data_IF_226671315316
#
_entry.id   IF_226671315316
#
_cell.length_a   1.000
_cell.length_b   1.000
_cell.length_c   1.000
_cell.angle_alpha   90.00
_cell.angle_beta   90.00
_cell.angle_gamma   90.00
#
_symmetry.space_group_name_H-M   'P 1'
#
loop_
_entity.id
_entity.type
_entity.pdbx_description
1 polymer ?
#
# COMPACT_ATOMS: atom_id res chain seq x y z
N UNK A 1 -16.53 -3.93 5.40
CA UNK A 1 -15.08 -3.88 5.14
C UNK A 1 -13.75 -5.12 5.34
N UNK A 2 -14.23 -5.42 6.66
CA UNK A 2 -13.81 -6.22 7.27
C UNK A 2 -13.80 -7.68 5.96
N UNK A 3 -14.20 -8.52 5.70
CA UNK A 3 -14.53 -9.36 4.74
C UNK A 3 -13.66 -8.82 3.26
N UNK A 4 -13.49 -8.13 2.81
CA UNK A 4 -12.64 -7.32 1.44
C UNK A 4 -11.05 -7.32 2.14
N UNK A 5 -11.04 -6.84 3.18
CA UNK A 5 -9.48 -6.34 3.74
C UNK A 5 -8.74 -8.23 3.89
N UNK A 6 -9.59 -9.00 4.17
CA UNK A 6 -8.99 -10.56 4.53
C UNK A 6 -9.02 -11.28 3.28
N UNK A 7 -10.15 -11.16 2.28
CA UNK A 7 -10.17 -11.39 0.99
C UNK A 7 -8.46 -11.04 0.72
N UNK A 8 -8.61 -9.72 0.25
CA UNK A 8 -7.22 -9.43 -0.34
C UNK A 8 -5.93 -9.78 0.80
N UNK A 9 -6.06 -9.90 1.88
CA UNK A 9 -4.83 -10.55 2.49
C UNK A 9 -4.30 -11.50 1.76
N UNK A 10 -5.90 -12.63 1.96
CA UNK A 10 -5.54 -14.04 1.05
C UNK A 10 -4.95 -14.06 -0.48
N UNK A 11 -5.39 -13.00 -0.73
CA UNK A 11 -4.28 -12.78 -2.49
C UNK A 11 -3.19 -12.84 -1.94
N UNK A 12 -3.10 -12.14 -1.67
CA UNK A 12 -1.69 -10.82 -1.45
C UNK A 12 -0.56 -12.36 -0.94
N UNK A 13 -1.29 -12.83 0.24
CA UNK A 13 0.20 -13.55 0.47
C UNK A 13 -0.29 -14.79 -0.13
N UNK A 14 -0.93 -14.95 -1.57
CA UNK A 14 -0.63 -15.94 -2.24
C UNK A 14 0.33 -15.45 -3.52
N UNK A 15 0.13 -14.24 -4.13
CA UNK A 15 1.04 -13.96 -4.60
C UNK A 15 2.15 -13.69 -4.17
N UNK A 16 2.48 -13.14 -2.55
CA UNK A 16 4.02 -13.12 -2.50
C UNK A 16 4.54 -14.41 -2.24
N UNK A 17 3.58 -15.70 -1.67
CA UNK A 17 4.48 -16.68 -1.94
C UNK A 17 5.13 -17.47 -3.24
N UNK A 18 4.24 -17.16 -3.98
CA UNK A 18 4.33 -17.31 -6.41
C UNK A 18 5.40 -16.70 -6.03
N UNK A 19 5.57 -15.70 -5.75
CA UNK A 19 6.71 -14.62 -5.96
C UNK A 19 8.28 -14.78 -5.53
N UNK A 20 7.84 -15.23 -4.22
CA UNK A 20 9.44 -15.86 -3.53
C UNK A 20 9.64 -17.51 -4.40
N UNK A 21 8.41 -18.05 -4.52
CA UNK A 21 9.01 -19.44 -5.17
C UNK A 21 9.37 -19.11 -6.81
N UNK A 22 8.75 -18.56 -7.66
CA UNK A 22 8.98 -17.90 -8.84
C UNK A 22 10.26 -16.97 -9.02
N UNK A 23 11.06 -16.45 -7.94
CA UNK A 23 12.03 -15.24 -7.42
C UNK A 23 13.28 -15.92 -8.88
N UNK A 24 13.83 -16.91 -8.68
CA UNK A 24 14.62 -17.76 -9.60
C UNK A 24 14.38 -17.53 -10.71
N UNK A 25 12.58 -17.74 -11.62
CA UNK A 25 12.37 -17.98 -13.11
C UNK A 25 12.18 -16.35 -13.13
N UNK A 26 11.49 -15.26 -12.13
CA UNK A 26 11.28 -13.75 -12.72
C UNK A 26 12.54 -13.36 -13.01
N UNK A 27 14.07 -13.78 -12.38
CA UNK A 27 15.10 -12.99 -12.74
C UNK A 27 15.76 -13.55 -13.98
N UNK A 28 15.79 -14.84 -14.74
CA UNK A 28 15.90 -15.25 -16.20
C UNK A 28 14.76 -14.47 -17.23
N UNK A 29 13.39 -14.15 -16.68
CA UNK A 29 12.35 -13.49 -17.73
C UNK A 29 12.89 -12.00 -18.21
N UNK A 30 13.64 -11.16 -16.91
CA UNK A 30 13.74 -9.91 -17.16
C UNK A 30 15.52 -9.95 -17.89
N UNK A 31 16.35 -10.54 -17.35
CA UNK A 31 17.64 -10.65 -17.69
C UNK A 31 18.50 -11.80 -17.92
N UNK A 32 19.09 -12.20 -18.63
CA UNK A 32 20.35 -12.97 -18.89
C UNK A 32 21.32 -13.08 -18.05
N UNK A 33 21.61 -11.84 -17.63
CA UNK A 33 22.73 -11.06 -16.87
C UNK A 33 22.92 -11.85 -14.86
N UNK A 34 23.69 -12.29 -14.80
CA UNK A 34 24.15 -13.20 -13.72
C UNK A 34 23.86 -12.41 -12.20
N UNK A 35 24.11 -11.00 -12.66
CA UNK A 35 24.64 -9.65 -11.67
C UNK A 35 22.48 -9.45 -11.43
N UNK A 36 22.41 -9.30 -12.60
CA UNK A 36 20.65 -8.87 -12.24
C UNK A 36 19.94 -10.03 -11.20
N UNK A 37 19.99 -11.13 -12.10
CA UNK A 37 19.68 -12.42 -11.00
C UNK A 37 19.84 -12.34 -9.57
N UNK A 38 21.19 -12.70 -9.51
CA UNK A 38 21.58 -12.21 -8.07
C UNK A 38 20.88 -11.31 -7.16
N UNK A 39 20.91 -10.10 -7.99
CA UNK A 39 19.96 -8.93 -7.56
C UNK A 39 18.82 -8.84 -7.13
N UNK A 40 17.99 -9.19 -8.28
CA UNK A 40 16.51 -10.01 -7.93
C UNK A 40 16.20 -11.01 -6.51
N UNK A 41 17.22 -12.00 -6.48
CA UNK A 41 16.75 -12.77 -5.97
C UNK A 41 17.18 -12.24 -4.23
N UNK A 42 18.01 -11.72 -4.17
CA UNK A 42 18.28 -10.81 -3.34
C UNK A 42 17.39 -9.57 -2.74
N UNK A 43 16.45 -9.30 -3.76
CA UNK A 43 15.42 -8.45 -3.83
C UNK A 43 14.19 -9.18 -3.33
N UNK A 44 13.90 -10.56 -3.61
CA UNK A 44 12.99 -11.45 -3.91
C UNK A 44 12.00 -11.50 -2.30
N UNK A 45 12.65 -10.99 -0.96
CA UNK A 45 11.99 -11.06 0.21
C UNK A 45 11.53 -9.68 0.00
N UNK A 46 11.64 -8.09 -0.30
CA UNK A 46 11.46 -7.35 0.06
C UNK A 46 9.97 -7.17 -1.28
N UNK A 47 10.24 -7.90 -2.42
CA UNK A 47 9.14 -7.77 -3.36
C UNK A 47 8.17 -8.65 -2.82
N UNK A 48 8.23 -9.21 -2.45
CA UNK A 48 7.39 -10.60 -1.04
C UNK A 48 6.37 -9.35 -0.34
N UNK A 49 7.15 -8.76 0.49
CA UNK A 49 6.75 -7.79 1.90
C UNK A 49 5.64 -6.86 0.71
N UNK A 50 6.58 -5.89 -0.25
CA UNK A 50 6.17 -5.39 -0.80
C UNK A 50 4.47 -5.14 -2.06
N UNK A 51 3.80 -6.75 -1.99
CA UNK A 51 3.30 -6.99 -2.55
C UNK A 51 1.92 -7.11 -1.56
N UNK A 52 2.71 -7.99 -0.36
CA UNK A 52 1.49 -8.09 0.57
C UNK A 52 1.06 -6.89 0.94
N UNK A 53 1.74 -5.73 1.26
CA UNK A 53 1.41 -4.36 1.30
C UNK A 53 1.13 -3.65 0.57
N UNK A 54 0.60 -3.94 -0.87
CA UNK A 54 0.48 -3.75 -1.46
C UNK A 54 -1.14 -4.04 -2.24
N UNK A 55 -1.43 -5.53 -1.50
CA UNK A 55 -2.88 -5.91 -1.44
C UNK A 55 -3.86 -5.39 -0.39
N UNK A 56 -2.92 -4.67 0.44
CA UNK A 56 -3.74 -3.95 1.76
C UNK A 56 -4.10 -2.51 1.83
N UNK A 57 -3.12 -1.94 1.31
CA UNK A 57 -3.13 -0.68 1.05
C UNK A 57 -4.08 -0.41 -0.09
N UNK A 58 -4.20 -0.90 -1.43
CA UNK A 58 -4.67 0.03 -2.32
C UNK A 58 -6.49 -0.36 -2.11
N UNK A 59 -6.63 -0.88 -1.23
CA UNK A 59 -8.40 -1.90 -0.51
C UNK A 59 -8.94 -1.07 0.41
N UNK A 60 -7.72 -0.67 0.86
CA UNK A 60 -8.14 0.02 2.36
C UNK A 60 -8.50 1.59 1.63
N UNK A 61 -7.34 2.28 0.75
CA UNK A 61 -7.47 3.83 0.17
C UNK A 61 -8.64 3.34 -0.48
N UNK A 62 -9.06 2.48 -1.44
CA UNK A 62 -10.16 2.27 -2.71
C UNK A 62 -11.38 3.11 -1.71
N UNK A 63 -11.92 2.20 -0.91
CA UNK A 63 -12.72 2.28 0.26
C UNK A 63 -12.78 3.47 1.08
N UNK A 64 -11.88 4.05 1.52
CA UNK A 64 -11.74 5.31 2.22
C UNK A 64 -11.95 6.45 1.25
N UNK A 65 -11.26 6.46 -0.25
CA UNK A 65 -11.92 7.16 -1.59
C UNK A 65 -13.45 7.24 -1.81
N UNK A 66 -13.63 5.62 -2.01
CA UNK A 66 -15.15 5.59 -2.36
C UNK A 66 -16.41 6.15 -0.81
N UNK A 67 -15.61 6.73 -0.34
CA UNK A 67 -16.45 7.29 1.13
C UNK A 67 -16.49 8.67 1.06
N UNK A 68 -15.58 9.01 0.46
CA UNK A 68 -15.13 10.98 0.21
C UNK A 68 -14.27 11.03 1.35
N UNK A 69 -13.37 10.20 1.82
CA UNK A 69 -12.34 10.87 2.19
C UNK A 69 -10.89 11.00 1.78
N UNK A 70 -11.15 11.39 -0.03
CA UNK A 70 -9.92 11.38 -0.74
C UNK A 70 -9.05 12.37 -0.46
N UNK A 71 -9.42 13.28 0.18
CA UNK A 71 -8.35 14.46 0.89
C UNK A 71 -7.43 14.22 1.85
N UNK A 72 -7.83 12.70 2.77
CA UNK A 72 -7.35 12.81 4.03
C UNK A 72 -6.18 11.87 3.64
N UNK A 73 -6.58 10.61 2.34
CA UNK A 73 -5.77 9.89 2.48
C UNK A 73 -4.52 10.39 1.43
N UNK A 74 -4.87 11.59 0.79
CA UNK A 74 -3.99 12.37 -0.50
C UNK A 74 -2.68 12.99 0.79
N UNK A 75 -2.91 13.56 1.72
CA UNK A 75 -2.62 14.45 3.11
C UNK A 75 -1.64 13.64 3.60
N UNK A 76 -1.96 12.24 4.12
CA UNK A 76 -1.31 11.33 4.86
C UNK A 76 -0.63 10.66 3.44
N UNK A 77 -0.75 10.33 2.59
CA UNK A 77 0.05 10.06 1.46
C UNK A 77 1.70 10.77 1.45
N UNK A 78 1.04 11.95 1.40
CA UNK A 78 2.33 12.64 0.93
C UNK A 78 3.05 13.09 2.31
N UNK A 79 2.47 13.25 3.68
CA UNK A 79 2.57 12.80 4.90
C UNK A 79 4.01 11.87 5.03
N UNK A 80 3.38 10.66 4.29
CA UNK A 80 4.25 9.53 4.86
C UNK A 80 5.40 9.43 3.49
N UNK A 81 5.20 9.59 2.40
CA UNK A 81 6.24 9.49 1.93
C UNK A 81 7.81 10.55 1.88
N UNK A 82 7.11 11.70 1.94
CA UNK A 82 7.99 13.04 1.81
C UNK A 82 8.62 12.81 3.22
N UNK A 83 7.98 13.06 4.18
CA UNK A 83 8.37 13.38 5.47
C UNK A 83 9.26 12.21 6.05
N UNK A 84 8.56 10.78 6.33
CA UNK A 84 8.75 9.73 6.87
C UNK A 84 9.97 8.88 5.93
N UNK A 85 9.06 8.41 4.56
CA UNK A 85 9.70 7.28 3.74
C UNK A 85 11.03 8.13 2.97
N UNK A 86 10.74 9.05 2.51
CA UNK A 86 11.98 9.58 2.03
C UNK A 86 13.67 9.59 2.76
N UNK A 87 13.49 10.47 4.02
CA UNK A 87 14.51 10.58 4.94
C UNK A 87 14.93 8.80 5.02
N UNK A 88 13.83 7.86 5.53
CA UNK A 88 14.51 6.58 6.20
C UNK A 88 14.68 5.66 5.09
N UNK A 89 14.36 5.90 3.79
CA UNK A 89 15.26 5.68 2.54
C UNK A 89 16.23 6.24 2.00
N UNK A 90 16.40 7.47 2.66
CA UNK A 90 17.51 7.96 2.68
C UNK A 90 18.97 7.29 3.61
N UNK A 91 18.54 6.87 4.69
CA UNK A 91 19.68 6.73 6.01
C UNK A 91 19.57 5.21 5.62
N UNK A 92 18.56 4.44 5.86
CA UNK A 92 18.68 3.14 5.23
C UNK A 92 19.77 2.96 3.63
N UNK A 93 19.71 3.55 2.86
CA UNK A 93 20.42 3.21 1.40
C UNK A 93 21.77 3.75 1.64
N UNK A 94 22.16 5.06 2.54
CA UNK A 94 23.06 5.45 2.58
C UNK A 94 24.27 5.12 4.08
N UNK A 95 23.63 5.26 4.86
CA UNK A 95 24.03 4.55 6.57
C UNK A 95 24.46 3.55 6.61
N UNK A 96 23.35 2.79 6.37
CA UNK A 96 23.70 1.04 6.47
C UNK A 96 23.90 0.32 5.35
N UNK A 97 24.91 1.24 4.14
CA UNK A 97 25.51 0.93 3.20
C UNK A 97 24.54 -0.21 2.18
N UNK A 98 23.28 -0.53 2.52
CA UNK A 98 22.81 -1.20 1.66
C UNK A 98 22.39 -0.65 0.33
N UNK A 99 22.71 0.43 -0.23
CA UNK A 99 22.32 0.71 -1.26
C UNK A 99 20.54 0.78 -2.04
N UNK A 100 20.35 0.35 -2.93
CA UNK A 100 19.17 0.26 -3.41
C UNK A 100 17.92 -0.24 -2.72
N UNK A 101 18.84 -1.83 -2.23
CA UNK A 101 18.13 -2.49 -1.06
C UNK A 101 16.83 -1.73 -0.41
N UNK A 102 18.12 -0.79 0.33
CA UNK A 102 17.98 0.06 1.89
C UNK A 102 17.12 0.89 1.35
N UNK A 103 17.55 1.46 0.06
CA UNK A 103 16.24 3.05 -0.27
C UNK A 103 15.26 2.24 -0.58
N UNK A 104 15.01 1.01 -1.01
CA UNK A 104 13.62 0.66 -1.72
C UNK A 104 12.59 0.16 -0.02
N UNK A 105 13.55 -0.69 0.70
CA UNK A 105 13.11 -0.46 2.42
C UNK A 105 12.62 0.11 2.95
N UNK A 106 13.31 0.84 3.40
CA UNK A 106 12.90 2.65 3.97
C UNK A 106 11.50 3.46 3.01
N UNK A 107 11.62 3.10 1.89
CA UNK A 107 10.12 3.65 1.13
C UNK A 107 8.88 3.08 1.08
N UNK A 108 9.04 1.56 1.35
CA UNK A 108 8.00 0.48 1.73
C UNK A 108 7.68 0.88 3.32
N UNK A 109 8.62 0.29 4.19
CA UNK A 109 8.50 0.36 5.50
C UNK A 109 8.07 2.28 6.26
N UNK A 110 8.56 2.89 6.06
CA UNK A 110 8.37 4.47 6.08
C UNK A 110 7.24 5.15 5.42
N UNK A 111 6.88 4.86 3.95
CA UNK A 111 6.03 5.47 3.36
C UNK A 111 4.24 4.23 3.34
N UNK A 112 4.56 3.41 2.59
CA UNK A 112 3.54 2.63 2.61
C UNK A 112 3.45 1.65 3.61
N UNK A 113 3.85 1.21 4.70
CA UNK A 113 3.35 0.66 5.69
C UNK A 113 2.80 1.77 6.88
N UNK A 114 3.52 2.61 6.96
CA UNK A 114 3.02 3.66 7.87
C UNK A 114 1.87 4.14 7.52
N UNK A 115 1.82 4.50 6.29
CA UNK A 115 0.19 5.40 5.84
C UNK A 115 -0.66 4.04 6.17
N UNK A 116 -0.35 2.86 5.56
CA UNK A 116 -1.74 1.72 5.55
C UNK A 116 -1.97 1.62 7.30
N UNK A 117 -0.72 1.79 8.18
CA UNK A 117 -1.11 1.73 9.76
C UNK A 117 -2.15 2.71 9.85
N UNK A 118 -1.98 3.98 9.69
CA UNK A 118 -2.69 4.98 9.95
C UNK A 118 -3.93 5.02 9.47
N UNK A 119 -4.19 4.49 8.21
CA UNK A 119 -5.40 4.69 7.64
C UNK A 119 -6.24 3.17 8.34
N UNK A 120 -5.50 2.36 8.54
CA UNK A 120 -6.51 1.04 9.39
C UNK A 120 -6.96 2.08 10.78
N UNK A 121 -5.92 2.37 11.04
CA UNK A 121 -6.47 3.40 12.56
C UNK A 121 -7.89 3.95 12.58
N UNK A 122 -7.99 4.88 11.59
CA UNK A 122 -8.74 6.20 11.51
C UNK A 122 -9.98 5.32 10.87
N UNK A 123 -9.87 4.09 10.37
CA UNK A 123 -10.96 3.27 9.82
C UNK A 123 -11.38 2.34 10.63
N UNK A 124 -10.61 2.14 11.77
CA UNK A 124 -11.56 1.41 12.73
C UNK A 124 -11.96 2.36 14.16
N UNK A 125 -11.53 3.25 13.91
CA UNK A 125 -11.94 4.70 15.00
C UNK A 125 -13.14 5.49 14.26
N UNK A 126 -13.68 5.14 12.86
CA UNK A 126 -14.50 5.77 12.14
C UNK A 126 -15.94 5.00 12.60
N UNK A 127 -16.97 5.88 13.12
CA UNK A 127 -18.10 5.37 13.24
C UNK A 127 -18.75 5.86 11.79
N UNK A 128 -18.88 4.15 11.08
CA UNK A 128 -19.08 4.21 9.83
C UNK A 128 -20.89 4.13 9.76
N UNK A 129 -21.65 3.91 10.80
CA UNK A 129 -23.33 4.43 11.11
C UNK A 129 -23.64 6.16 10.82
N UNK A 130 -22.70 6.99 10.83
CA UNK A 130 -22.63 8.23 11.03
C UNK A 130 -22.05 8.60 9.40
N UNK A 131 -21.27 7.95 9.09
CA UNK A 131 -20.58 8.03 7.34
C UNK A 131 -21.30 7.58 6.54
N UNK A 132 -22.03 6.23 6.86
CA UNK A 132 -23.34 5.79 5.84
C UNK A 132 -24.51 6.68 6.53
N UNK A 133 -24.90 7.57 6.79
CA UNK A 133 -25.99 8.65 7.21
C UNK A 133 -25.39 9.90 6.35
N UNK A 134 -24.36 9.86 6.32
CA UNK A 134 -23.83 11.37 5.33
C UNK A 134 -23.76 10.96 3.81
N UNK A 135 -23.61 9.80 3.77
CA UNK A 135 -23.76 9.13 2.29
C UNK A 135 -25.11 9.28 1.53
N UNK A 136 -26.06 8.30 2.35
CA UNK A 136 -27.64 8.64 2.29
C UNK A 136 -27.73 10.28 1.84
N UNK A 137 -27.45 11.04 3.09
CA UNK A 137 -28.02 12.51 2.75
C UNK A 137 -27.24 12.86 1.21
N UNK A 138 -26.43 12.76 0.63
CA UNK A 138 -25.63 13.05 0.03
C UNK A 138 -26.23 12.84 -1.67
N UNK A 139 -26.50 11.24 -1.57
CA UNK A 139 -27.25 11.04 -2.61
C UNK A 139 -28.83 11.34 -2.50
N UNK A 140 -29.38 11.87 -1.38
CA UNK A 140 -30.90 12.44 -1.51
C UNK A 140 -30.75 13.84 -1.65
N UNK A 141 -29.86 14.19 -1.52
CA UNK A 141 -29.47 16.09 -2.27
C UNK A 141 -29.39 16.16 -3.75
N UNK A 142 -28.44 15.27 -4.36
CA UNK A 142 -28.37 14.74 -5.64
C UNK A 142 -29.54 14.48 -6.31
N UNK A 143 -30.55 13.70 -5.82
CA UNK A 143 -31.57 13.17 -6.27
C UNK A 143 -32.82 14.29 -6.06
N UNK A 144 -32.49 15.39 -5.24
CA UNK A 144 -33.52 16.97 -5.11
C UNK A 144 -32.76 17.62 -6.75
N UNK A 145 -31.81 17.48 -6.57
CA UNK A 145 -31.09 19.03 -7.55
C UNK A 145 -31.17 18.18 -8.94
N UNK A 146 -31.71 16.74 -9.23
CA UNK A 146 -31.93 16.34 -10.25
C UNK A 146 -33.47 16.28 -10.82
N UNK A 147 -34.20 16.76 -10.03
CA UNK A 147 -35.58 16.83 -10.06
C UNK A 147 -35.90 18.03 -10.27
N UNK A 148 -35.07 19.23 -10.13
CA UNK A 148 -35.23 20.64 -10.44
C UNK A 148 -35.07 21.22 -12.24
#
# INVERSE_FOLDING_TARGET
>A
MIISVIQSLIIGIILSVLVVFLHNQIGWIFSSSEAVIKAVNNLSILLAFTILLNSVYPVLSGAAVGSGWQSVVAYINLGCYYFIGLPLGFVMGWVFNTGVKGIWAGMIFGGTAIQTFILIFITMRCDWENEAQKASMRVKNWQSDARK
#
